data_IF_948551375104
#
_entry.id   IF_948551375104
#
_cell.length_a   1.000
_cell.length_b   1.000
_cell.length_c   1.000
_cell.angle_alpha   90.00
_cell.angle_beta   90.00
_cell.angle_gamma   90.00
#
_symmetry.space_group_name_H-M   'P 1'
#
loop_
_entity.id
_entity.type
_entity.pdbx_description
1 polymer ?
#
# COMPACT_ATOMS: atom_id res chain seq x y z
N UNK A 1 -41.18 -1.43 -49.64
CA UNK A 1 -39.78 -1.25 -49.86
C UNK A 1 -39.29 -1.03 -48.44
N UNK A 2 -38.92 -1.65 -47.25
CA UNK A 2 -38.35 -1.03 -45.99
C UNK A 2 -37.05 -1.05 -46.34
N UNK A 3 -36.64 0.01 -46.34
CA UNK A 3 -35.02 0.85 -46.42
C UNK A 3 -34.17 0.39 -44.99
N UNK A 4 -33.36 -1.20 -45.04
CA UNK A 4 -32.65 -1.24 -44.13
C UNK A 4 -31.46 -0.59 -43.87
N UNK A 5 -31.05 0.22 -42.64
CA UNK A 5 -30.16 1.17 -42.21
C UNK A 5 -29.14 0.34 -41.75
N UNK A 6 -27.87 0.08 -42.01
CA UNK A 6 -26.93 -0.52 -41.66
C UNK A 6 -26.06 -0.23 -40.47
N UNK A 7 -26.15 -1.06 -39.40
CA UNK A 7 -25.79 -0.45 -37.75
C UNK A 7 -24.01 -0.57 -38.14
N UNK A 8 -23.94 0.50 -37.95
CA UNK A 8 -22.29 0.85 -38.20
C UNK A 8 -21.71 0.48 -36.76
N UNK A 9 -20.99 -0.76 -36.91
CA UNK A 9 -20.15 -0.61 -35.49
C UNK A 9 -19.33 0.49 -35.31
N UNK A 10 -19.79 0.98 -33.81
CA UNK A 10 -18.99 2.18 -33.50
C UNK A 10 -17.51 1.04 -33.03
N UNK A 11 -16.41 1.15 -33.34
CA UNK A 11 -15.09 0.97 -33.01
C UNK A 11 -14.87 1.75 -31.50
N UNK A 12 -14.78 1.32 -30.11
CA UNK A 12 -14.71 1.95 -29.33
C UNK A 12 -12.78 1.88 -29.27
N UNK A 13 -12.49 3.34 -29.61
CA UNK A 13 -11.02 3.19 -29.48
C UNK A 13 -10.68 2.77 -27.92
N UNK A 14 -9.99 2.70 -27.61
CA UNK A 14 -8.93 1.67 -26.20
C UNK A 14 -8.64 3.17 -26.47
N UNK A 15 -8.03 3.97 -25.33
CA UNK A 15 -7.62 4.81 -25.03
C UNK A 15 -6.43 4.41 -24.62
N UNK A 16 -4.89 5.51 -25.88
CA UNK A 16 -3.95 4.64 -26.60
C UNK A 16 -2.58 5.17 -25.88
N UNK A 17 -2.72 5.56 -24.81
CA UNK A 17 -1.94 6.16 -23.74
C UNK A 17 -1.89 5.61 -22.55
N UNK A 18 -2.45 4.42 -21.49
CA UNK A 18 -2.43 3.97 -20.91
C UNK A 18 -0.44 4.28 -20.22
N UNK A 19 0.02 5.16 -19.76
CA UNK A 19 1.49 5.73 -19.04
C UNK A 19 1.55 4.49 -17.92
N UNK A 20 2.28 3.35 -17.68
CA UNK A 20 2.25 3.00 -16.38
C UNK A 20 3.57 3.59 -15.41
N UNK A 21 2.54 3.76 -13.68
CA UNK A 21 3.81 3.95 -13.04
C UNK A 21 4.32 2.55 -12.94
N UNK A 22 5.78 3.50 -12.65
CA UNK A 22 7.02 2.56 -12.66
C UNK A 22 7.39 2.86 -11.14
N UNK A 23 7.93 1.64 -10.13
CA UNK A 23 7.93 1.09 -8.51
C UNK A 23 9.50 0.93 -9.10
N UNK A 24 10.28 1.46 -8.33
CA UNK A 24 11.76 0.60 -8.27
C UNK A 24 12.38 0.80 -6.85
N UNK A 25 12.70 -0.62 -6.02
CA UNK A 25 13.08 -0.96 -4.50
C UNK A 25 14.14 -1.86 -4.33
N UNK A 26 15.14 -1.22 -3.15
CA UNK A 26 16.13 -2.15 -2.92
C UNK A 26 15.88 -2.46 -1.48
N UNK A 27 16.60 -3.82 -1.00
CA UNK A 27 16.37 -3.93 0.18
C UNK A 27 17.42 -4.87 0.20
N UNK A 28 17.96 -4.69 2.09
CA UNK A 28 18.82 -5.55 2.72
C UNK A 28 18.56 -5.91 3.94
N UNK A 29 19.51 -6.97 4.24
CA UNK A 29 19.32 -7.78 5.24
C UNK A 29 20.66 -7.82 6.03
N UNK A 30 20.73 -7.04 7.45
CA UNK A 30 22.07 -7.05 7.98
C UNK A 30 21.62 -7.51 9.29
N UNK A 31 22.42 -8.78 9.92
CA UNK A 31 21.95 -8.76 11.00
C UNK A 31 21.06 -8.79 11.64
N UNK A 32 20.01 -9.19 10.91
CA UNK A 32 18.47 -9.07 11.55
C UNK A 32 17.24 -7.38 11.21
N UNK A 33 18.42 -6.26 10.89
CA UNK A 33 18.03 -5.02 10.91
C UNK A 33 17.63 -5.26 9.34
N UNK A 34 16.79 -5.12 8.34
CA UNK A 34 16.14 -5.10 7.44
C UNK A 34 15.76 -3.61 6.53
N UNK A 35 16.61 -2.78 5.96
CA UNK A 35 16.58 -1.67 5.57
C UNK A 35 16.05 -1.63 3.64
N UNK A 36 15.21 -1.11 3.65
CA UNK A 36 14.47 -0.91 1.86
C UNK A 36 14.84 0.81 1.63
N UNK A 37 14.51 0.84 0.76
CA UNK A 37 14.76 2.25 -0.43
C UNK A 37 14.32 2.37 -1.53
N UNK A 38 13.67 3.20 -1.75
CA UNK A 38 12.56 2.58 -3.35
C UNK A 38 12.43 4.69 -3.72
N UNK A 39 11.63 4.05 -5.29
CA UNK A 39 10.81 5.25 -5.70
C UNK A 39 9.52 4.70 -5.74
N UNK A 40 8.31 5.48 -6.02
CA UNK A 40 7.11 4.61 -6.02
C UNK A 40 6.46 5.76 -7.23
N UNK A 41 5.49 5.89 -7.63
CA UNK A 41 5.00 5.82 -8.83
C UNK A 41 5.47 6.91 -10.29
N UNK A 42 7.01 6.83 -10.45
CA UNK A 42 7.53 7.37 -11.56
C UNK A 42 6.84 7.35 -12.61
N UNK A 43 6.67 8.90 -13.73
CA UNK A 43 6.40 8.59 -14.56
C UNK A 43 4.69 8.34 -14.79
N UNK A 44 3.91 8.28 -14.02
CA UNK A 44 2.84 7.80 -14.04
C UNK A 44 1.56 9.01 -14.12
N UNK A 45 1.24 8.84 -15.46
CA UNK A 45 0.16 9.88 -15.70
C UNK A 45 -1.41 9.80 -15.98
N UNK A 46 -2.39 9.58 -15.78
CA UNK A 46 -3.89 8.86 -15.95
C UNK A 46 -4.45 9.43 -16.84
N UNK A 47 -4.69 9.79 -17.56
CA UNK A 47 -5.72 10.88 -18.64
C UNK A 47 -7.23 10.17 -18.22
N UNK A 48 -7.95 11.14 -17.87
CA UNK A 48 -9.39 11.23 -17.73
C UNK A 48 -9.88 11.18 -19.50
N UNK A 49 -11.00 10.20 -19.49
CA UNK A 49 -11.96 10.37 -20.43
C UNK A 49 -12.21 11.60 -21.44
N UNK A 50 -12.40 12.61 -20.25
CA UNK A 50 -12.11 13.73 -20.42
C UNK A 50 -11.32 14.97 -20.83
N UNK A 51 -10.41 14.50 -21.00
CA UNK A 51 -8.82 14.90 -21.50
C UNK A 51 -8.35 15.38 -20.66
N UNK A 52 -8.60 15.07 -19.11
CA UNK A 52 -7.66 15.64 -18.03
C UNK A 52 -6.31 14.87 -17.67
N UNK A 53 -5.65 15.09 -17.30
CA UNK A 53 -4.49 14.50 -17.07
C UNK A 53 -3.68 14.43 -15.62
N UNK A 54 -3.94 13.02 -14.43
CA UNK A 54 -3.83 13.34 -13.32
C UNK A 54 -2.39 12.79 -12.93
N UNK A 55 -1.12 13.36 -12.70
CA UNK A 55 -0.45 12.97 -12.04
C UNK A 55 -0.64 11.92 -10.73
N UNK A 56 -0.04 10.71 -10.72
CA UNK A 56 -0.02 9.94 -9.15
C UNK A 56 1.34 10.51 -8.30
N UNK A 57 1.07 10.57 -7.65
CA UNK A 57 1.61 11.11 -6.39
C UNK A 57 3.24 10.16 -6.04
N UNK A 58 3.90 10.57 -6.89
CA UNK A 58 5.81 9.85 -6.87
C UNK A 58 6.14 10.33 -5.85
N UNK A 59 6.99 9.06 -5.15
CA UNK A 59 7.26 9.40 -3.95
C UNK A 59 8.55 8.38 -3.77
N UNK A 60 9.62 9.19 -3.01
CA UNK A 60 10.95 8.31 -2.76
C UNK A 60 10.33 7.72 -1.25
N UNK A 61 10.95 6.94 -1.03
CA UNK A 61 10.73 6.00 0.40
C UNK A 61 11.57 5.43 1.06
N UNK A 62 12.04 5.35 2.36
CA UNK A 62 13.18 4.66 2.68
C UNK A 62 12.09 3.93 4.09
N UNK A 63 13.23 2.82 5.03
CA UNK A 63 12.31 2.19 6.14
C UNK A 63 13.66 1.22 6.11
N UNK A 64 13.16 0.98 7.77
CA UNK A 64 13.71 0.27 8.49
C UNK A 64 12.65 -0.74 9.33
N UNK A 65 13.21 -1.97 9.71
CA UNK A 65 12.71 -2.80 10.53
C UNK A 65 13.87 -3.88 11.11
N UNK A 66 13.42 -4.17 12.86
CA UNK A 66 14.49 -4.90 13.61
C UNK A 66 13.02 -5.76 14.62
N UNK A 67 13.39 -7.21 14.36
CA UNK A 67 13.08 -8.15 15.23
C UNK A 67 13.95 -8.51 16.46
N UNK A 68 13.49 -7.74 17.77
CA UNK A 68 14.27 -7.53 19.07
C UNK A 68 13.91 -9.17 19.73
N UNK A 69 12.34 -9.59 19.29
CA UNK A 69 12.40 -11.32 19.74
C UNK A 69 12.28 -12.14 18.86
N UNK A 70 13.19 -13.18 18.77
CA UNK A 70 13.14 -14.35 17.80
C UNK A 70 13.24 -15.40 18.39
N UNK A 71 12.19 -15.82 18.98
CA UNK A 71 12.41 -17.34 19.60
C UNK A 71 11.80 -18.41 19.31
N UNK A 72 11.67 -19.16 19.37
CA UNK A 72 10.56 -20.74 18.66
C UNK A 72 9.22 -20.40 18.36
N UNK A 73 8.90 -19.38 19.57
CA UNK A 73 7.15 -19.19 20.10
C UNK A 73 7.14 -17.80 19.64
N UNK A 74 7.88 -17.19 19.98
CA UNK A 74 7.25 -15.71 20.20
C UNK A 74 8.20 -14.85 19.50
N UNK A 75 7.93 -14.03 18.09
CA UNK A 75 8.60 -13.18 17.46
C UNK A 75 7.91 -11.41 17.85
N UNK A 76 8.60 -10.69 17.98
CA UNK A 76 8.97 -9.53 17.80
C UNK A 76 9.47 -8.37 16.72
N UNK A 77 8.89 -7.97 15.73
CA UNK A 77 9.41 -7.29 15.45
C UNK A 77 8.70 -5.38 15.57
N UNK A 78 9.58 -4.67 14.79
CA UNK A 78 8.74 -3.14 14.99
C UNK A 78 9.55 -2.58 13.57
N UNK A 79 9.32 -1.75 13.09
CA UNK A 79 10.10 -1.28 11.83
C UNK A 79 9.20 0.28 11.71
N UNK A 80 9.86 1.12 11.23
CA UNK A 80 9.76 2.72 10.99
C UNK A 80 9.97 2.89 9.23
N UNK A 81 8.98 3.58 8.71
CA UNK A 81 9.14 4.09 7.14
C UNK A 81 8.94 5.37 6.99
N UNK A 82 9.95 6.08 5.92
CA UNK A 82 8.99 7.36 5.57
C UNK A 82 8.94 7.70 4.17
N UNK A 83 7.89 8.86 3.58
CA UNK A 83 7.85 8.42 2.03
C UNK A 83 8.04 10.34 2.01
N UNK A 84 8.57 10.25 0.76
CA UNK A 84 8.78 11.94 0.37
C UNK A 84 7.99 12.20 -0.95
N UNK A 85 7.19 13.13 -0.80
CA UNK A 85 6.33 13.02 -2.07
C UNK A 85 6.57 14.09 -3.14
N UNK A 86 6.95 13.84 -4.29
CA UNK A 86 7.35 14.71 -5.14
C UNK A 86 7.01 15.90 -5.42
N UNK A 87 5.18 15.93 -5.04
CA UNK A 87 4.12 17.41 -5.37
C UNK A 87 3.97 18.08 -3.89
N UNK A 88 4.93 17.37 -3.10
CA UNK A 88 4.90 17.77 -1.99
C UNK A 88 4.35 17.23 -0.94
N UNK A 89 5.24 17.67 0.38
CA UNK A 89 4.31 16.72 1.63
C UNK A 89 5.23 15.63 1.84
N UNK A 90 5.05 14.84 2.84
CA UNK A 90 6.44 13.46 3.96
C UNK A 90 4.85 12.91 4.60
N UNK A 91 5.45 11.71 4.51
CA UNK A 91 4.76 10.66 5.92
C UNK A 91 5.93 9.69 6.57
N UNK A 92 5.34 9.89 7.76
CA UNK A 92 6.12 9.03 8.46
C UNK A 92 5.01 7.74 9.27
N UNK A 93 5.60 6.60 9.05
CA UNK A 93 5.05 5.00 10.03
C UNK A 93 5.90 4.54 10.32
N UNK A 94 5.23 4.39 11.94
CA UNK A 94 5.62 3.12 12.36
C UNK A 94 4.92 2.32 12.96
N UNK A 95 5.30 0.73 12.80
CA UNK A 95 5.00 -0.30 13.45
C UNK A 95 5.63 -1.30 14.27
N UNK A 96 4.59 -2.45 14.87
CA UNK A 96 5.05 -3.62 16.01
C UNK A 96 3.99 -4.55 15.35
N UNK A 97 4.49 -5.91 14.49
CA UNK A 97 4.22 -7.11 15.10
C UNK A 97 4.62 -7.92 15.87
N UNK A 98 3.86 -8.47 16.63
CA UNK A 98 4.07 -9.37 17.18
C UNK A 98 3.42 -11.48 16.44
N UNK A 99 4.37 -12.04 16.74
CA UNK A 99 3.87 -13.69 16.22
C UNK A 99 4.01 -14.42 17.25
N UNK A 100 3.14 -15.45 17.18
CA UNK A 100 2.70 -16.55 17.81
C UNK A 100 3.34 -18.12 17.26
N UNK A 101 3.88 -18.50 17.35
CA UNK A 101 4.46 -19.48 17.18
C UNK A 101 4.25 -19.55 15.37
N UNK A 102 4.37 -18.49 14.55
CA UNK A 102 4.04 -18.08 12.90
C UNK A 102 2.72 -18.33 12.73
N UNK A 103 1.81 -18.67 13.54
CA UNK A 103 0.59 -18.95 13.40
C UNK A 103 -0.34 -17.34 13.72
N UNK A 104 -0.31 -17.13 14.73
CA UNK A 104 -1.25 -16.23 14.89
C UNK A 104 -0.19 -14.09 14.82
N UNK A 105 -0.47 -13.88 14.48
CA UNK A 105 -0.23 -12.36 14.29
C UNK A 105 -0.86 -11.50 14.80
N UNK A 106 -0.18 -10.41 15.74
CA UNK A 106 -1.28 -9.25 16.06
C UNK A 106 -0.24 -7.89 15.54
N UNK A 107 -1.09 -6.69 15.35
CA UNK A 107 -0.06 -5.86 14.57
C UNK A 107 -0.80 -4.09 14.87
N UNK A 108 0.20 -3.68 15.39
CA UNK A 108 0.01 -1.82 15.75
C UNK A 108 0.44 -1.32 14.75
N UNK A 109 0.25 0.11 14.33
CA UNK A 109 0.74 1.18 12.95
C UNK A 109 0.29 2.39 13.55
N UNK A 110 1.06 3.59 13.03
CA UNK A 110 0.80 4.63 12.96
C UNK A 110 1.18 5.36 12.27
N UNK A 111 0.37 6.03 11.45
CA UNK A 111 0.91 6.78 10.58
C UNK A 111 0.85 8.68 10.18
N UNK A 112 1.70 8.85 10.41
CA UNK A 112 1.87 10.49 10.35
C UNK A 112 2.02 11.29 9.09
N UNK A 113 1.22 11.67 8.59
CA UNK A 113 1.22 12.75 7.82
C UNK A 113 1.10 14.14 7.15
N UNK A 114 1.88 15.18 6.95
CA UNK A 114 2.28 16.23 6.76
C UNK A 114 1.14 17.22 5.75
N UNK A 115 0.02 18.02 5.97
CA UNK A 115 -0.83 18.65 5.80
C UNK A 115 -0.86 18.47 4.15
N UNK A 116 0.21 18.83 3.15
CA UNK A 116 0.52 18.04 1.77
C UNK A 116 0.53 16.98 1.39
N UNK A 117 0.57 16.27 2.70
CA UNK A 117 0.43 14.70 1.69
C UNK A 117 -0.60 14.26 1.39
N UNK A 118 -0.81 13.41 0.33
CA UNK A 118 -1.76 13.09 -0.10
C UNK A 118 -2.38 11.52 0.62
N UNK A 119 -2.29 11.39 1.49
CA UNK A 119 -2.60 10.33 2.21
C UNK A 119 -2.78 11.06 3.92
N UNK A 120 -3.34 10.76 4.62
CA UNK A 120 -3.99 10.73 6.26
C UNK A 120 -3.01 10.54 6.75
N UNK A 121 -2.77 10.94 8.08
CA UNK A 121 -2.53 10.47 9.49
C UNK A 121 -3.54 9.68 10.00
N UNK A 122 -3.26 8.69 10.27
CA UNK A 122 -3.99 7.18 11.03
C UNK A 122 -3.53 6.37 11.89
N UNK A 123 -4.26 5.98 12.76
CA UNK A 123 -3.68 4.13 13.47
C UNK A 123 -4.15 3.16 12.76
N UNK A 124 -3.94 2.47 12.81
CA UNK A 124 -3.97 0.94 12.50
C UNK A 124 -3.44 -0.50 13.49
N UNK A 125 -4.94 -1.05 13.62
CA UNK A 125 -4.35 -2.00 14.38
C UNK A 125 -5.21 -3.72 13.14
N UNK A 126 -4.00 -4.88 13.59
CA UNK A 126 -4.64 -5.69 12.58
C UNK A 126 -3.93 -7.30 13.88
N UNK A 127 -4.82 -8.01 12.94
CA UNK A 127 -4.50 -9.54 13.44
C UNK A 127 -4.53 -10.84 12.28
N UNK A 128 -4.15 -11.56 12.36
CA UNK A 128 -3.73 -12.32 11.30
C UNK A 128 -3.55 -14.24 11.48
N UNK A 129 -4.47 -14.88 11.16
CA UNK A 129 -3.79 -16.23 11.59
C UNK A 129 -3.28 -16.95 10.08
N UNK A 130 -2.29 -17.69 10.85
CA UNK A 130 -1.59 -18.67 9.60
C UNK A 130 -1.92 -20.07 10.05
N UNK A 131 -2.51 -21.21 8.95
CA UNK A 131 -3.05 -22.39 9.05
C UNK A 131 -2.68 -23.29 7.90
N UNK A 132 -1.29 -23.99 7.83
CA UNK A 132 -0.29 -24.47 7.03
C UNK A 132 -0.30 -23.23 5.85
N UNK A 133 -0.49 -23.60 4.79
CA UNK A 133 -0.58 -22.90 3.35
C UNK A 133 -1.73 -21.73 3.59
N UNK A 134 -2.25 -21.15 4.33
CA UNK A 134 -3.25 -20.32 4.67
C UNK A 134 -3.50 -19.24 5.57
N UNK A 135 -3.13 -18.49 4.86
CA UNK A 135 -2.80 -16.80 5.64
C UNK A 135 -4.22 -16.17 5.50
N UNK A 136 -5.04 -15.87 6.76
CA UNK A 136 -6.30 -15.23 6.72
C UNK A 136 -5.78 -13.65 7.57
N UNK A 137 -6.13 -12.12 6.86
CA UNK A 137 -5.73 -11.11 7.90
C UNK A 137 -6.75 -9.86 8.01
N UNK A 138 -7.18 -9.34 8.90
CA UNK A 138 -7.88 -8.43 9.08
C UNK A 138 -7.32 -7.23 9.75
N UNK A 139 -7.24 -6.31 9.26
CA UNK A 139 -7.07 -4.64 10.07
C UNK A 139 -8.02 -3.87 9.16
N UNK A 140 -8.01 -2.49 10.66
CA UNK A 140 -9.24 -1.54 10.98
C UNK A 140 -8.08 -0.40 10.77
N UNK A 141 -8.55 0.69 9.98
CA UNK A 141 -7.78 2.15 10.30
C UNK A 141 -8.70 2.95 10.91
N UNK A 142 -7.84 3.39 11.85
CA UNK A 142 -8.80 4.87 12.30
C UNK A 142 -8.04 5.99 11.98
N UNK A 143 -8.84 6.48 11.05
CA UNK A 143 -8.25 8.18 11.24
C UNK A 143 -8.29 9.09 11.72
N UNK A 144 -7.67 10.20 11.89
CA UNK A 144 -7.12 11.16 12.97
C UNK A 144 -8.37 11.90 12.75
N UNK A 145 -7.68 12.33 11.25
CA UNK A 145 -8.99 13.81 11.03
C UNK A 145 -10.40 13.30 10.13
N UNK A 146 -11.24 14.10 10.11
CA UNK A 146 -12.18 13.60 9.06
C UNK A 146 -12.09 13.23 7.25
N UNK A 147 -11.35 12.24 6.88
CA UNK A 147 -11.39 11.86 6.03
C UNK A 147 -12.19 11.43 5.32
N UNK A 148 -12.36 11.08 4.01
CA UNK A 148 -12.73 10.57 3.21
C UNK A 148 -12.79 8.83 3.54
N UNK A 149 -12.15 8.32 4.11
CA UNK A 149 -11.70 7.13 4.43
C UNK A 149 -12.19 6.68 6.04
N UNK A 150 -13.44 7.02 6.27
CA UNK A 150 -13.76 7.04 7.74
C UNK A 150 -13.94 5.27 8.20
N UNK A 151 -13.03 4.94 9.17
CA UNK A 151 -12.96 3.35 9.92
C UNK A 151 -13.31 2.45 8.38
N UNK A 152 -12.10 2.37 7.83
CA UNK A 152 -12.03 1.30 6.70
C UNK A 152 -11.38 -0.27 7.35
N UNK A 153 -12.53 -0.83 7.12
CA UNK A 153 -11.95 -2.46 7.34
C UNK A 153 -11.77 -3.37 6.67
N UNK A 154 -10.33 -3.74 6.35
CA UNK A 154 -9.51 -4.21 5.56
C UNK A 154 -9.70 -6.42 6.17
N UNK A 155 -9.75 -7.26 4.98
CA UNK A 155 -9.94 -8.35 5.16
C UNK A 155 -8.66 -9.26 4.13
N UNK A 156 -8.02 -9.83 4.08
CA UNK A 156 -7.28 -10.62 2.75
C UNK A 156 -6.94 -12.10 3.38
N UNK A 157 -6.86 -13.17 2.18
CA UNK A 157 -6.76 -14.46 2.42
C UNK A 157 -5.48 -14.66 0.64
N UNK A 158 -4.64 -15.31 1.76
CA UNK A 158 -3.41 -15.32 0.97
C UNK A 158 -2.71 -16.90 1.32
N UNK A 159 -2.43 -17.74 0.21
CA UNK A 159 -2.32 -18.74 -0.62
C UNK A 159 -0.78 -19.19 -0.99
N UNK A 160 0.12 -19.87 0.35
CA UNK A 160 1.24 -20.35 -0.38
C UNK A 160 1.34 -22.07 -0.90
N UNK A 161 1.44 -22.20 -1.93
CA UNK A 161 2.10 -23.71 -2.11
C UNK A 161 3.06 -24.12 -2.22
#
# INVERSE_FOLDING_TARGET
>A
PTRQTPLTARSQHLPKHLAAPADAFALADVSGIRIAAGVRNIGGKIKSSEGSSFSLPASVSAGVAYRFVNTEQHHIEAGADADIFIDGGASASVGVEYSYRNAAFARLGYNYASDKAPVPSFASVGIGFRIRSVRIDASYILPEKESPQKNTFSAGVGIWF
#
